data_IF_804299991933
#
_entry.id   IF_804299991933
#
_cell.length_a   1.000
_cell.length_b   1.000
_cell.length_c   1.000
_cell.angle_alpha   90.00
_cell.angle_beta   90.00
_cell.angle_gamma   90.00
#
_symmetry.space_group_name_H-M   'P 1'
#
loop_
_entity.id
_entity.type
_entity.pdbx_description
1 polymer ?
#
# COMPACT_ATOMS: atom_id res chain seq x y z
N UNK A 1 19.54 -13.89 12.45
CA UNK A 1 17.80 -13.46 13.12
C UNK A 1 17.32 -12.22 11.80
N UNK A 2 16.08 -12.05 11.07
CA UNK A 2 15.58 -11.13 10.52
C UNK A 2 14.54 -10.39 11.04
N UNK A 3 15.13 -8.97 11.24
CA UNK A 3 14.44 -7.93 12.05
C UNK A 3 13.15 -7.64 11.29
N UNK A 4 12.06 -7.70 10.92
CA UNK A 4 10.90 -6.88 10.33
C UNK A 4 10.40 -5.73 11.36
N UNK A 5 10.14 -4.60 10.61
CA UNK A 5 9.46 -3.31 11.51
C UNK A 5 8.25 -3.08 10.59
N UNK A 6 7.23 -3.01 11.73
CA UNK A 6 6.00 -2.55 11.35
C UNK A 6 5.53 -1.10 11.90
N UNK A 7 5.70 -0.53 10.96
CA UNK A 7 5.21 1.03 10.72
C UNK A 7 3.75 1.02 11.47
N UNK A 8 3.39 1.75 12.36
CA UNK A 8 2.10 2.53 13.18
C UNK A 8 2.11 4.41 12.17
N UNK A 9 1.38 4.99 11.92
CA UNK A 9 1.42 6.12 11.18
C UNK A 9 -0.30 6.52 11.34
N UNK A 10 0.00 8.31 10.97
CA UNK A 10 -0.92 8.66 11.60
C UNK A 10 -1.15 9.37 10.09
N UNK A 11 -1.77 9.07 9.36
CA UNK A 11 -1.25 9.22 7.69
C UNK A 11 -2.80 10.36 7.40
N UNK A 12 -2.28 11.62 7.04
CA UNK A 12 -3.23 12.89 6.46
C UNK A 12 -3.79 12.79 4.74
N UNK A 13 -3.96 13.99 4.62
CA UNK A 13 -4.55 14.55 3.54
C UNK A 13 -3.57 14.73 2.66
N UNK A 14 -2.16 15.32 2.93
CA UNK A 14 -0.57 15.86 2.80
C UNK A 14 0.27 14.63 2.46
N UNK A 15 0.23 14.09 1.04
CA UNK A 15 1.02 12.86 0.41
C UNK A 15 2.40 13.31 0.98
N UNK A 16 2.98 14.70 0.99
CA UNK A 16 4.25 15.46 1.15
C UNK A 16 4.77 14.97 2.88
N UNK A 17 3.92 15.80 3.33
CA UNK A 17 3.84 15.54 4.70
C UNK A 17 3.95 13.58 5.40
N UNK A 18 3.36 13.02 5.16
CA UNK A 18 3.47 11.92 5.21
C UNK A 18 4.75 10.78 4.24
N UNK A 19 4.77 11.47 3.61
CA UNK A 19 6.55 10.93 2.94
C UNK A 19 7.51 11.24 3.69
N UNK A 20 7.30 12.07 4.57
CA UNK A 20 8.79 12.84 5.44
C UNK A 20 8.36 12.02 6.57
N UNK A 21 7.18 11.18 7.01
CA UNK A 21 6.81 10.00 7.83
C UNK A 21 7.57 9.12 7.67
N UNK A 22 7.10 8.54 6.23
CA UNK A 22 7.34 7.35 5.99
C UNK A 22 8.91 7.46 5.77
N UNK A 23 9.97 8.40 5.24
CA UNK A 23 11.41 8.40 5.43
C UNK A 23 12.15 8.22 6.92
N UNK A 24 11.16 8.82 7.69
CA UNK A 24 11.87 8.95 9.06
C UNK A 24 11.45 7.72 10.11
N UNK A 25 10.82 6.85 9.34
CA UNK A 25 10.55 5.38 9.30
C UNK A 25 11.31 4.42 9.31
N UNK A 26 11.57 4.66 7.91
CA UNK A 26 12.46 3.74 7.04
C UNK A 26 14.31 3.87 7.74
N UNK A 27 14.35 4.98 8.33
CA UNK A 27 15.89 5.36 9.16
C UNK A 27 16.23 4.53 10.26
N UNK A 28 14.82 4.82 11.04
CA UNK A 28 14.87 4.46 12.37
C UNK A 28 14.86 2.89 12.27
N UNK A 29 13.99 2.42 11.48
CA UNK A 29 13.74 0.98 11.16
C UNK A 29 15.63 0.16 10.74
N UNK A 30 16.13 0.83 9.54
CA UNK A 30 17.62 0.76 9.25
C UNK A 30 18.30 0.84 9.95
N UNK A 31 18.31 1.61 11.18
CA UNK A 31 19.41 2.06 12.38
C UNK A 31 19.04 0.72 13.43
N UNK A 32 17.89 0.12 13.44
CA UNK A 32 17.97 -1.08 14.63
C UNK A 32 18.21 -2.47 13.44
N UNK A 33 18.69 -2.34 12.46
CA UNK A 33 19.26 -3.45 11.10
C UNK A 33 17.55 -4.08 10.40
N UNK A 34 16.61 -3.33 10.47
CA UNK A 34 15.64 -4.16 9.66
C UNK A 34 15.69 -4.64 8.43
N UNK A 35 15.42 -5.35 8.12
CA UNK A 35 15.63 -6.21 6.55
C UNK A 35 14.23 -5.97 5.74
N UNK A 36 13.14 -5.55 6.54
CA UNK A 36 11.62 -5.40 5.91
C UNK A 36 10.88 -4.35 6.68
N UNK A 37 10.39 -3.34 6.13
CA UNK A 37 9.51 -2.31 6.34
C UNK A 37 8.23 -2.71 6.01
N UNK A 38 6.91 -2.86 6.97
CA UNK A 38 5.26 -3.27 6.43
C UNK A 38 4.96 -1.91 6.90
N UNK A 39 4.17 -0.76 5.77
CA UNK A 39 3.24 0.24 5.89
C UNK A 39 2.34 -0.48 6.27
N UNK A 40 0.95 0.41 7.24
CA UNK A 40 -0.57 0.25 7.16
C UNK A 40 -1.12 0.39 5.80
N UNK A 41 -2.36 0.33 5.44
CA UNK A 41 -2.93 0.72 4.32
C UNK A 41 -3.66 2.66 4.46
N UNK A 42 -3.78 2.79 3.35
CA UNK A 42 -3.62 4.11 3.39
C UNK A 42 -2.60 5.25 3.72
N UNK A 43 -1.60 4.67 3.74
CA UNK A 43 -0.22 5.38 4.50
C UNK A 43 0.17 6.43 3.81
N UNK A 44 0.04 6.36 2.51
CA UNK A 44 0.42 7.68 1.61
C UNK A 44 -0.29 8.92 1.49
N UNK A 45 -2.01 8.63 1.95
CA UNK A 45 -2.87 9.42 1.84
C UNK A 45 -4.01 9.07 2.67
N UNK A 46 -4.58 9.46 3.69
CA UNK A 46 -5.79 8.95 4.52
C UNK A 46 -6.92 10.24 4.28
N UNK A 47 -7.48 10.04 3.76
CA UNK A 47 -8.70 11.37 3.45
C UNK A 47 -9.73 11.04 2.56
N UNK A 48 -10.79 11.04 3.06
CA UNK A 48 -12.26 10.91 2.43
C UNK A 48 -12.43 11.26 1.19
N UNK A 49 -12.17 10.75 -0.18
CA UNK A 49 -13.06 11.51 -1.59
C UNK A 49 -11.47 11.69 -2.18
N UNK A 50 -10.28 11.26 -1.43
CA UNK A 50 -8.98 11.59 -2.30
C UNK A 50 -8.51 10.66 -3.27
N UNK A 51 -9.28 9.64 -2.91
CA UNK A 51 -8.76 8.07 -3.79
C UNK A 51 -8.22 8.01 -5.26
N UNK A 52 -9.11 9.42 -5.92
CA UNK A 52 -9.08 8.87 -7.13
C UNK A 52 -7.84 10.01 -7.66
N UNK A 53 -7.57 11.35 -6.95
CA UNK A 53 -6.77 12.19 -6.68
C UNK A 53 -5.43 11.82 -6.55
N UNK A 54 -5.35 10.95 -5.22
CA UNK A 54 -4.14 9.87 -5.05
C UNK A 54 -3.79 8.78 -5.82
N UNK A 55 -4.90 7.98 -6.58
CA UNK A 55 -4.56 7.55 -7.67
C UNK A 55 -4.13 7.72 -9.03
N UNK A 56 -3.91 9.07 -9.57
CA UNK A 56 -3.78 9.36 -10.66
C UNK A 56 -2.01 9.78 -10.41
N UNK A 57 -1.57 9.68 -9.15
CA UNK A 57 -0.16 9.73 -8.71
C UNK A 57 0.49 8.56 -8.50
N UNK A 58 0.06 7.21 -8.81
CA UNK A 58 0.61 6.02 -8.29
C UNK A 58 1.60 5.85 -8.79
N UNK A 59 1.84 6.11 -10.26
CA UNK A 59 3.52 5.45 -10.55
C UNK A 59 4.06 6.44 -10.22
N UNK A 60 4.26 7.82 -9.98
CA UNK A 60 5.37 9.13 -8.70
C UNK A 60 5.54 8.29 -7.52
N UNK A 61 4.62 7.64 -6.64
CA UNK A 61 4.71 7.05 -5.51
C UNK A 61 5.17 6.10 -5.47
N UNK A 62 4.51 5.21 -6.36
CA UNK A 62 5.87 3.93 -6.24
C UNK A 62 7.48 4.54 -6.71
N UNK A 63 8.02 4.96 -7.83
CA UNK A 63 9.04 5.23 -8.02
C UNK A 63 9.58 5.88 -6.95
N UNK A 64 8.90 6.66 -6.02
CA UNK A 64 9.51 7.71 -4.87
C UNK A 64 9.65 6.07 -3.77
N UNK A 65 9.21 5.20 -3.62
CA UNK A 65 9.08 4.22 -2.61
C UNK A 65 10.40 3.07 -2.87
N UNK A 66 10.77 2.89 -4.22
CA UNK A 66 11.79 1.93 -4.94
C UNK A 66 12.81 2.80 -4.83
N UNK A 67 12.92 4.14 -5.13
CA UNK A 67 14.26 5.26 -4.61
C UNK A 67 13.98 5.10 -3.23
N UNK A 68 13.20 5.24 -1.86
CA UNK A 68 13.77 4.79 -0.96
C UNK A 68 14.13 3.40 -0.50
N UNK A 69 13.62 2.12 -0.85
CA UNK A 69 14.07 1.21 -0.88
C UNK A 69 15.50 0.92 -1.16
N UNK A 70 16.14 1.45 -2.68
CA UNK A 70 17.03 1.74 -2.86
C UNK A 70 17.99 2.54 -2.17
N UNK A 71 18.04 3.73 -2.07
CA UNK A 71 18.61 4.49 -0.62
C UNK A 71 19.34 3.93 0.64
N UNK A 72 17.79 3.12 0.98
CA UNK A 72 17.96 2.94 2.84
C UNK A 72 18.32 1.12 2.38
N UNK A 73 18.62 0.70 1.39
CA UNK A 73 18.95 -0.86 1.65
C UNK A 73 17.91 -1.85 2.11
N UNK A 74 16.53 -1.54 2.12
CA UNK A 74 15.33 -2.17 2.83
C UNK A 74 14.42 -2.69 2.11
N UNK A 75 13.57 -3.67 2.32
CA UNK A 75 12.69 -4.07 1.71
C UNK A 75 11.36 -3.60 2.16
N UNK A 76 10.43 -2.71 1.63
CA UNK A 76 9.59 -2.10 1.77
C UNK A 76 7.96 -2.79 1.27
N UNK A 77 6.98 -3.39 2.37
CA UNK A 77 5.79 -3.75 2.12
C UNK A 77 5.01 -2.65 2.02
N UNK A 78 4.45 -2.05 1.08
CA UNK A 78 3.64 -0.73 0.73
C UNK A 78 2.48 -1.46 1.02
N UNK A 79 1.57 -0.83 2.28
CA UNK A 79 0.18 -1.50 2.41
C UNK A 79 -0.49 -1.00 1.90
N UNK A 80 -0.66 0.16 1.22
CA UNK A 80 -1.99 0.37 0.09
C UNK A 80 -1.23 1.78 -0.42
N UNK A 81 -2.05 1.68 -1.84
CA UNK A 81 -2.14 2.86 -2.72
C UNK A 81 -3.30 2.69 -3.66
N UNK A 82 -3.77 3.92 -3.74
CA UNK A 82 -5.22 3.72 -4.80
C UNK A 82 -4.42 3.76 -6.06
N UNK A 83 -4.75 2.95 -6.87
CA UNK A 83 -4.10 2.67 -8.65
C UNK A 83 -5.29 3.00 -9.33
N UNK A 84 -5.78 3.70 -10.66
CA UNK A 84 -6.15 3.93 -11.53
C UNK A 84 -6.22 2.77 -12.47
N UNK A 85 -5.38 1.47 -12.55
CA UNK A 85 -4.67 0.30 -13.65
C UNK A 85 -4.91 -0.94 -13.10
N UNK A 86 -5.28 -1.98 -13.80
CA UNK A 86 -5.36 -3.02 -13.46
C UNK A 86 -4.18 -3.81 -13.72
N UNK A 87 -3.79 -4.94 -13.28
CA UNK A 87 -2.14 -5.37 -13.35
C UNK A 87 -2.15 -5.71 -14.93
N UNK A 88 -2.71 -6.04 -15.93
CA UNK A 88 -2.71 -5.55 -17.24
C UNK A 88 -2.29 -4.05 -17.55
N UNK A 89 -2.48 -3.67 -17.01
CA UNK A 89 -2.34 -2.07 -17.43
C UNK A 89 -3.26 -1.58 -18.17
N UNK A 90 -4.71 -1.79 -18.51
CA UNK A 90 -5.65 -1.15 -18.51
C UNK A 90 -6.44 -0.45 -17.22
N UNK A 91 -6.31 0.92 -18.03
CA UNK A 91 -7.60 1.71 -17.09
C UNK A 91 -8.96 1.44 -16.31
N UNK A 92 -9.17 1.85 -15.21
CA UNK A 92 -10.41 1.34 -15.01
C UNK A 92 -11.47 2.43 -15.18
N UNK A 93 -12.51 2.77 -16.23
CA UNK A 93 -13.05 3.87 -16.38
C UNK A 93 -14.45 4.39 -16.09
N UNK A 94 -15.03 3.47 -15.22
CA UNK A 94 -16.21 3.85 -14.19
C UNK A 94 -15.86 4.79 -13.20
N UNK A 95 -14.46 5.42 -12.67
CA UNK A 95 -14.08 6.36 -12.21
C UNK A 95 -13.99 5.81 -10.64
N UNK A 96 -14.01 4.12 -10.22
CA UNK A 96 -13.55 3.30 -9.20
C UNK A 96 -11.78 3.47 -9.49
N UNK A 97 -11.23 2.98 -8.32
CA UNK A 97 -9.30 2.43 -9.09
C UNK A 97 -9.39 1.53 -8.04
N UNK A 98 -8.24 0.78 -8.12
CA UNK A 98 -8.08 -0.73 -7.34
C UNK A 98 -7.19 0.03 -5.74
N UNK A 99 -7.27 -1.28 -4.51
CA UNK A 99 -6.50 -1.02 -3.34
C UNK A 99 -5.20 -1.74 -3.21
N UNK A 100 -4.06 -1.13 -3.78
CA UNK A 100 -3.01 -1.81 -4.27
C UNK A 100 -1.85 -1.85 -3.07
N UNK A 101 -1.52 -3.43 -2.73
CA UNK A 101 -0.44 -3.57 -1.31
C UNK A 101 1.15 -3.73 -2.58
N UNK A 102 2.03 -3.67 -2.78
CA UNK A 102 3.40 -3.63 -3.63
C UNK A 102 4.19 -4.39 -2.39
N UNK A 103 4.92 -5.13 -2.83
CA UNK A 103 6.61 -5.62 -2.19
C UNK A 103 7.17 -5.23 -2.89
N UNK A 104 8.09 -4.25 -2.66
CA UNK A 104 9.25 -3.84 -3.08
C UNK A 104 10.53 -3.62 -2.50
N UNK A 105 11.55 -4.19 -3.11
CA UNK A 105 13.10 -4.60 -2.46
C UNK A 105 14.14 -3.87 -3.03
N UNK A 106 15.07 -3.79 -2.81
CA UNK A 106 16.61 -2.56 -3.07
C UNK A 106 16.31 -2.52 -4.52
N UNK A 107 16.03 -2.98 -5.48
CA UNK A 107 16.18 -3.28 -6.57
C UNK A 107 14.82 -2.90 -7.24
N UNK A 108 14.01 -3.35 -7.07
CA UNK A 108 12.48 -3.50 -8.08
C UNK A 108 11.21 -3.40 -6.77
N UNK A 109 9.91 -3.02 -7.70
CA UNK A 109 8.79 -3.94 -7.37
C UNK A 109 8.57 -5.51 -7.62
N UNK A 110 8.56 -6.45 -6.79
CA UNK A 110 8.83 -7.68 -7.04
C UNK A 110 7.26 -8.23 -7.66
N UNK A 111 6.63 -7.55 -6.16
CA UNK A 111 5.25 -8.41 -6.44
C UNK A 111 4.13 -6.96 -5.87
N UNK A 112 3.46 -7.24 -6.61
CA UNK A 112 1.74 -5.89 -6.57
C UNK A 112 0.41 -7.19 -6.33
N UNK A 113 -0.26 -6.84 -5.16
CA UNK A 113 -1.32 -7.29 -5.22
C UNK A 113 -2.68 -6.55 -4.90
N UNK A 114 -3.78 -6.50 -5.70
CA UNK A 114 -5.01 -6.27 -5.98
C UNK A 114 -6.16 -6.37 -4.55
N UNK A 115 -6.63 -5.33 -3.66
CA UNK A 115 -7.54 -5.76 -2.80
C UNK A 115 -8.67 -6.60 -3.29
N UNK A 116 -8.75 -7.94 -2.72
CA UNK A 116 -10.25 -9.15 -3.39
C UNK A 116 -10.93 -8.73 -2.30
N UNK A 117 -11.02 -8.71 -1.17
CA UNK A 117 -12.39 -8.66 -0.19
C UNK A 117 -12.11 -7.12 -0.03
N UNK A 118 -13.37 -6.54 -0.49
CA UNK A 118 -14.05 -5.22 0.04
C UNK A 118 -14.93 -5.10 0.54
N UNK A 119 -14.56 -4.09 1.58
CA UNK A 119 -15.51 -4.07 3.38
C UNK A 119 -16.95 -3.27 3.16
N UNK A 120 -17.77 -4.02 1.80
CA UNK A 120 -19.28 -4.12 2.14
C UNK A 120 -20.04 -4.60 3.00
N UNK A 121 -20.01 -4.28 3.94
CA UNK A 121 -21.11 -4.42 5.16
C UNK A 121 -22.06 -3.40 5.88
N UNK A 122 -22.93 -4.23 6.57
CA UNK A 122 -24.45 -3.66 7.08
C UNK A 122 -23.93 -3.35 8.69
N UNK A 123 -23.78 -2.20 9.59
CA UNK A 123 -23.64 -2.24 10.70
C UNK A 123 -24.41 -1.78 10.85
N UNK A 124 -25.10 -2.11 12.64
CA UNK A 124 -25.77 -1.41 13.49
C UNK A 124 -25.51 -0.10 13.94
N UNK A 125 -24.48 0.67 13.61
CA UNK A 125 -24.08 1.70 14.17
C UNK A 125 -25.10 3.01 13.38
N UNK A 126 -24.53 4.00 13.86
CA UNK A 126 -24.88 5.48 13.18
C UNK A 126 -25.02 5.89 11.40
N UNK A 127 -23.40 5.09 10.76
CA UNK A 127 -23.47 5.41 9.69
C UNK A 127 -24.47 4.23 8.97
N UNK A 128 -24.95 2.86 9.59
CA UNK A 128 -25.86 2.12 9.24
C UNK A 128 -25.00 1.10 8.26
N UNK A 129 -23.60 1.39 7.43
CA UNK A 129 -23.11 0.44 6.20
C UNK A 129 -22.19 1.23 5.74
N UNK A 130 -20.87 0.52 5.82
CA UNK A 130 -19.75 0.45 4.40
C UNK A 130 -20.07 -0.08 3.32
N UNK A 131 -20.06 0.62 2.07
CA UNK A 131 -19.88 -0.11 0.64
C UNK A 131 -18.34 0.35 0.33
N UNK A 132 -17.50 -0.07 0.12
CA UNK A 132 -16.16 -0.05 -0.43
C UNK A 132 -16.04 -0.10 -2.09
N UNK A 133 -16.90 -1.15 -2.03
CA UNK A 133 -17.10 -1.26 -3.42
C UNK A 133 -17.75 -0.22 -4.49
N UNK A 134 -18.24 0.83 -4.01
CA UNK A 134 -18.96 1.98 -4.46
C UNK A 134 -17.48 2.74 -5.48
N UNK A 135 -16.15 3.15 -4.34
CA UNK A 135 -15.45 3.49 -4.79
C UNK A 135 -14.04 2.62 -5.48
N UNK A 136 -14.16 1.11 -5.04
CA UNK A 136 -12.88 0.94 -5.38
C UNK A 136 -13.43 -1.11 -5.98
N UNK A 137 -12.68 -1.21 -7.49
CA UNK A 137 -12.84 -2.51 -7.98
C UNK A 137 -11.98 -3.59 -7.29
N UNK A 138 -12.65 -4.49 -7.06
CA UNK A 138 -11.76 -5.91 -6.54
C UNK A 138 -10.46 -6.29 -7.49
N UNK A 139 -9.56 -7.38 -6.81
CA UNK A 139 -8.94 -7.92 -6.79
C UNK A 139 -9.20 -9.42 -7.64
N UNK A 140 -8.87 -10.48 -7.98
CA UNK A 140 -9.02 -11.36 -8.24
C UNK A 140 -7.63 -12.54 -7.73
N UNK A 141 -6.59 -12.13 -7.50
CA UNK A 141 -5.54 -13.05 -7.80
C UNK A 141 -4.99 -13.21 -5.91
N UNK A 142 -4.71 -14.11 -5.40
CA UNK A 142 -4.04 -14.09 -4.12
C UNK A 142 -2.03 -14.19 -4.69
N UNK A 143 -1.35 -13.45 -4.44
CA UNK A 143 -0.38 -13.48 -4.13
C UNK A 143 0.53 -13.19 -3.33
N UNK A 144 1.70 -14.14 -3.65
CA UNK A 144 2.81 -14.74 -2.69
C UNK A 144 4.24 -14.36 -3.30
N UNK A 145 5.04 -13.73 -2.91
CA UNK A 145 6.37 -13.30 -3.30
C UNK A 145 7.30 -13.96 -2.87
N UNK A 146 8.74 -14.35 -3.25
CA UNK A 146 9.73 -15.09 -2.71
C UNK A 146 10.79 -13.75 -2.18
N UNK A 147 11.07 -13.48 -0.87
CA UNK A 147 12.20 -12.96 -0.16
C UNK A 147 13.12 -13.76 0.18
N UNK A 148 14.83 -12.77 0.47
CA UNK A 148 15.69 -13.74 0.79
C UNK A 148 15.66 -13.80 2.28
N UNK A 149 14.69 -13.81 2.85
CA UNK A 149 14.04 -13.89 4.30
C UNK A 149 12.72 -15.18 4.60
N UNK A 150 11.89 -15.64 3.70
CA UNK A 150 11.18 -16.44 3.39
C UNK A 150 9.98 -15.84 2.29
N UNK A 151 8.90 -16.67 1.94
CA UNK A 151 7.93 -15.98 1.24
C UNK A 151 7.18 -15.23 2.08
N UNK A 152 6.53 -14.29 1.45
CA UNK A 152 5.25 -13.26 1.85
C UNK A 152 4.15 -13.11 0.98
N UNK A 153 3.24 -13.93 1.43
CA UNK A 153 1.35 -13.53 1.06
C UNK A 153 1.33 -12.23 1.25
N UNK A 154 0.98 -11.44 0.30
CA UNK A 154 0.27 -10.07 0.65
C UNK A 154 -1.38 -10.13 0.53
N UNK A 155 -1.87 -9.30 1.74
CA UNK A 155 -3.47 -9.24 2.41
C UNK A 155 -3.06 -7.78 2.87
N UNK A 156 -4.73 -7.41 2.68
CA UNK A 156 -4.62 -5.96 3.17
C UNK A 156 -6.34 -6.16 3.73
N UNK A 157 -6.88 -5.48 4.86
CA UNK A 157 -7.40 -5.25 5.73
C UNK A 157 -8.27 -6.49 6.41
N UNK A 158 -9.43 -6.38 4.97
CA UNK A 158 -10.78 -7.66 5.26
C UNK A 158 -10.29 -8.58 4.63
N UNK A 159 -9.43 -8.57 3.78
CA UNK A 159 -9.04 -10.00 3.36
C UNK A 159 -8.54 -11.32 4.38
#
# INVERSE_FOLDING_TARGET
>A
MTLISVAQMNSQDDIENNFQVIESLIQQSKAQNASLIVFPENFVCFAAGKQRETAEQFESIQQRLEKLAHQYQIWIVAGTLPCPFRPDGSTIQDGRVRTVSLCISPERTEARYDKIHLFDVQVGDAVGGYQESRFFEPGTDVVVTSTPFGNIGLMVCYD
#
